data_IF_002683510753
#
_entry.id   IF_002683510753
#
_cell.length_a   1.000
_cell.length_b   1.000
_cell.length_c   1.000
_cell.angle_alpha   90.00
_cell.angle_beta   90.00
_cell.angle_gamma   90.00
#
_symmetry.space_group_name_H-M   'P 1'
#
loop_
_entity.id
_entity.type
_entity.pdbx_description
1 polymer ?
#
# COMPACT_ATOMS: atom_id res chain seq x y z
N UNK A 1 -6.91 2.15 17.84
CA UNK A 1 -6.85 1.34 16.80
C UNK A 1 -8.50 1.68 15.87
N UNK A 2 -8.30 1.94 14.73
CA UNK A 2 -9.31 1.94 13.69
C UNK A 2 -10.15 0.99 12.71
N UNK A 3 -8.95 -0.52 13.10
CA UNK A 3 -8.71 -1.15 11.78
C UNK A 3 -8.03 -2.72 13.16
N UNK A 4 -8.60 -3.54 13.36
CA UNK A 4 -8.11 -4.71 13.88
C UNK A 4 -7.08 -5.21 13.15
N UNK A 5 -7.34 -5.91 11.99
CA UNK A 5 -6.32 -6.30 11.15
C UNK A 5 -6.79 -7.99 11.49
N UNK A 6 -7.82 -8.42 11.74
CA UNK A 6 -8.10 -9.98 12.91
C UNK A 6 -8.27 -10.85 11.24
N UNK A 7 -9.25 -10.27 10.82
CA UNK A 7 -10.15 -10.95 9.27
C UNK A 7 -9.05 -10.14 8.12
N UNK A 8 -8.58 -10.81 7.07
CA UNK A 8 -7.73 -9.63 6.48
C UNK A 8 -8.67 -9.35 4.93
N UNK A 9 -8.11 -8.10 4.50
CA UNK A 9 -8.99 -7.86 3.37
C UNK A 9 -9.69 -6.78 2.93
N UNK A 10 -9.41 -5.96 4.45
CA UNK A 10 -10.34 -4.91 4.50
C UNK A 10 -9.26 -3.25 4.91
N UNK A 11 -7.75 -3.76 4.77
CA UNK A 11 -7.33 -2.52 5.49
C UNK A 11 -7.03 -0.98 4.48
N UNK A 12 -7.18 -1.52 3.09
CA UNK A 12 -7.51 -0.23 2.05
C UNK A 12 -9.10 0.04 1.49
N UNK A 13 -9.21 -0.79 1.88
CA UNK A 13 -11.05 -0.02 1.87
C UNK A 13 -11.26 0.81 3.11
N UNK A 14 -10.66 0.30 4.31
CA UNK A 14 -10.87 1.32 5.47
C UNK A 14 -9.88 2.74 5.48
N UNK A 15 -8.67 2.46 4.85
CA UNK A 15 -7.90 3.29 4.18
C UNK A 15 -8.68 4.73 3.41
N UNK A 16 -9.43 4.09 2.60
CA UNK A 16 -10.09 5.28 1.81
C UNK A 16 -11.18 5.86 2.55
N UNK A 17 -12.04 4.90 2.81
CA UNK A 17 -13.40 5.49 3.86
C UNK A 17 -13.03 6.72 4.83
N UNK A 18 -11.58 6.75 5.19
CA UNK A 18 -11.22 7.63 6.65
C UNK A 18 -10.50 8.85 5.65
N UNK A 19 -10.15 8.92 4.31
CA UNK A 19 -9.43 9.68 4.03
C UNK A 19 -11.08 10.78 3.04
N UNK A 20 -11.91 9.92 3.11
CA UNK A 20 -13.26 10.33 2.31
C UNK A 20 -13.50 11.91 2.79
N UNK A 21 -14.09 12.71 2.59
CA UNK A 21 -14.69 14.08 3.39
C UNK A 21 -13.50 14.78 4.24
N UNK A 22 -11.95 14.29 3.79
CA UNK A 22 -11.23 14.61 5.38
C UNK A 22 -9.80 14.74 4.20
N UNK A 23 -9.91 16.40 3.72
CA UNK A 23 -8.65 16.48 2.90
C UNK A 23 -7.41 16.99 3.47
N UNK A 24 -7.38 17.18 4.75
CA UNK A 24 -5.85 17.52 5.60
C UNK A 24 -5.48 16.24 5.71
N UNK A 25 -6.30 14.86 5.90
CA UNK A 25 -5.47 13.47 6.21
C UNK A 25 -4.68 12.68 5.48
N UNK A 26 -3.66 12.57 5.72
CA UNK A 26 -3.03 11.00 5.00
C UNK A 26 -3.27 9.98 5.98
N UNK A 27 -3.80 8.88 4.88
CA UNK A 27 -3.48 7.84 5.96
C UNK A 27 -2.29 6.72 5.03
N UNK A 28 -1.74 6.30 5.88
CA UNK A 28 -0.77 5.25 5.89
C UNK A 28 -1.08 3.79 5.96
N UNK A 29 -1.23 3.11 5.01
CA UNK A 29 -2.31 2.30 4.77
C UNK A 29 -1.05 0.45 4.48
N UNK A 30 -0.88 0.09 5.81
CA UNK A 30 0.26 -1.13 5.68
C UNK A 30 -0.99 -2.35 5.17
N UNK A 31 -0.03 -3.04 4.12
CA UNK A 31 -1.52 -4.24 3.69
C UNK A 31 -0.11 -5.22 3.51
N UNK A 32 -0.26 -6.58 3.75
CA UNK A 32 0.09 -7.63 4.28
C UNK A 32 0.28 -7.87 2.43
N UNK A 33 1.33 -8.96 2.35
CA UNK A 33 1.27 -9.31 1.08
C UNK A 33 0.71 -10.58 0.91
N UNK A 34 0.50 -11.37 1.99
CA UNK A 34 -0.75 -12.77 2.04
C UNK A 34 -2.04 -11.98 2.00
N UNK A 35 -2.05 -10.67 2.81
CA UNK A 35 -3.85 -10.14 2.63
C UNK A 35 -3.82 -9.95 1.59
N UNK A 36 -2.95 -9.41 0.39
CA UNK A 36 -3.27 -8.88 -0.96
C UNK A 36 -3.40 -9.68 -2.11
N UNK A 37 -3.56 -11.09 -1.37
CA UNK A 37 -4.38 -12.13 -2.36
C UNK A 37 -6.08 -12.50 -1.99
N UNK A 38 -6.55 -11.77 -1.02
CA UNK A 38 -7.86 -11.86 -0.36
C UNK A 38 -8.56 -11.38 -1.24
N UNK A 39 -9.77 -11.26 -1.95
CA UNK A 39 -10.28 -10.85 -2.82
C UNK A 39 -10.92 -9.25 -2.98
N UNK A 40 -11.67 -9.00 -1.34
CA UNK A 40 -11.68 -7.81 -0.75
C UNK A 40 -10.49 -6.82 -1.25
N UNK A 41 -9.27 -7.02 -1.06
CA UNK A 41 -8.19 -6.61 -0.98
C UNK A 41 -7.87 -6.01 -2.37
N UNK A 42 -7.65 -7.20 -3.47
CA UNK A 42 -7.45 -7.17 -4.69
C UNK A 42 -8.64 -6.22 -5.37
N UNK A 43 -9.98 -6.01 -5.21
CA UNK A 43 -10.93 -4.87 -5.23
C UNK A 43 -10.88 -4.02 -5.41
N UNK A 44 -10.06 -3.99 -3.69
CA UNK A 44 -10.13 -1.90 -3.32
C UNK A 44 -8.74 -1.39 -3.58
N UNK A 45 -7.53 -2.13 -4.35
CA UNK A 45 -6.59 -1.24 -5.25
C UNK A 45 -7.32 0.03 -5.75
N UNK A 46 -8.97 -0.66 -6.63
CA UNK A 46 -9.15 0.59 -7.96
C UNK A 46 -10.45 2.09 -6.53
N UNK A 47 -9.73 2.24 -5.30
CA UNK A 47 -10.57 2.33 -4.40
C UNK A 47 -9.95 4.57 -4.88
N UNK A 48 -8.48 4.42 -5.52
CA UNK A 48 -8.75 5.51 -5.68
C UNK A 48 -9.12 6.18 -7.09
N UNK A 49 -9.92 5.12 -7.82
CA UNK A 49 -10.62 6.20 -8.84
C UNK A 49 -12.04 6.77 -8.46
N UNK A 50 -12.23 6.59 -7.34
CA UNK A 50 -13.84 7.29 -6.59
C UNK A 50 -12.92 8.86 -5.27
N UNK A 51 -11.99 8.93 -5.44
CA UNK A 51 -11.43 9.52 -4.86
C UNK A 51 -10.74 10.91 -5.15
N UNK A 52 -11.70 12.14 -4.72
CA UNK A 52 -11.47 13.40 -5.35
C UNK A 52 -10.24 14.24 -4.58
N UNK A 53 -9.15 14.43 -5.17
CA UNK A 53 -8.03 15.38 -4.39
C UNK A 53 -8.47 16.38 -3.71
N UNK A 54 -9.10 17.25 -4.57
CA UNK A 54 -9.76 18.10 -3.54
C UNK A 54 -10.55 18.49 -2.55
N UNK A 55 -11.02 17.50 -2.26
CA UNK A 55 -11.91 17.25 -1.10
C UNK A 55 -11.93 16.12 -0.40
N UNK A 56 -11.36 15.26 -0.77
CA UNK A 56 -10.59 13.66 -0.15
C UNK A 56 -9.27 13.93 0.71
N UNK A 57 -8.94 13.80 1.41
CA UNK A 57 -8.01 13.34 1.78
C UNK A 57 -6.88 12.27 0.99
N UNK A 58 -5.68 11.82 1.33
CA UNK A 58 -4.90 10.87 0.51
C UNK A 58 -4.93 9.89 1.27
N UNK A 59 -4.25 8.89 0.59
CA UNK A 59 -4.22 6.97 1.08
C UNK A 59 -2.72 7.36 0.49
N UNK A 60 -1.79 6.38 1.56
CA UNK A 60 -0.35 5.79 1.27
C UNK A 60 -0.38 4.36 1.38
N UNK A 61 -0.50 3.74 0.40
CA UNK A 61 -0.70 2.44 0.35
C UNK A 61 0.93 1.84 1.16
N UNK A 62 1.57 0.76 1.72
CA UNK A 62 2.62 0.33 2.03
C UNK A 62 2.47 -1.18 1.77
N UNK A 63 2.84 -1.70 0.70
CA UNK A 63 2.58 -3.33 0.64
C UNK A 63 3.60 -3.56 1.27
N UNK A 64 3.91 -4.63 2.57
CA UNK A 64 4.65 -5.34 3.17
C UNK A 64 4.74 -6.62 2.62
N UNK A 65 5.50 -6.55 1.60
CA UNK A 65 6.02 -7.60 0.80
C UNK A 65 7.55 -8.21 1.65
N UNK A 66 7.43 -8.62 2.30
CA UNK A 66 8.16 -9.84 3.40
C UNK A 66 8.13 -11.33 2.79
N UNK A 67 7.16 -11.65 1.74
CA UNK A 67 7.36 -12.98 0.92
C UNK A 67 7.15 -14.02 1.38
N UNK A 68 6.10 -14.08 2.27
CA UNK A 68 5.65 -15.55 3.13
C UNK A 68 3.74 -14.92 3.44
N UNK A 69 3.03 -16.17 3.73
CA UNK A 69 2.04 -16.07 4.85
C UNK A 69 2.17 -16.90 5.43
N UNK A 70 1.27 -17.91 5.94
CA UNK A 70 1.55 -18.28 7.46
C UNK A 70 2.40 -19.41 7.26
N UNK A 71 2.15 -20.33 6.22
CA UNK A 71 2.80 -21.61 5.65
C UNK A 71 3.01 -21.58 4.18
N UNK A 72 3.46 -20.48 3.82
CA UNK A 72 3.51 -20.58 2.26
C UNK A 72 4.26 -18.92 1.53
N UNK A 73 4.94 -19.27 0.68
CA UNK A 73 5.29 -17.47 -0.17
C UNK A 73 4.10 -17.39 -0.81
N UNK A 74 4.12 -15.69 -0.85
CA UNK A 74 2.88 -14.71 -1.46
C UNK A 74 2.99 -14.52 -2.62
N UNK A 75 2.26 -14.14 -3.54
CA UNK A 75 1.89 -14.41 -5.47
C UNK A 75 3.13 -13.21 -5.74
N UNK A 76 2.54 -12.18 -5.04
CA UNK A 76 3.07 -10.87 -4.89
C UNK A 76 4.47 -10.95 -4.98
N UNK A 77 5.26 -11.35 -4.18
CA UNK A 77 6.44 -11.72 -3.97
C UNK A 77 7.33 -12.80 -4.64
N UNK A 78 6.33 -13.14 -5.71
CA UNK A 78 6.91 -14.09 -6.36
C UNK A 78 6.83 -14.26 -8.06
N UNK A 79 6.28 -12.97 -8.24
CA UNK A 79 6.33 -12.62 -9.57
C UNK A 79 7.65 -11.66 -9.68
N UNK A 80 7.49 -11.12 -11.16
CA UNK A 80 8.85 -10.56 -11.32
C UNK A 80 9.10 -9.18 -10.75
N UNK A 81 9.99 -8.32 -10.56
CA UNK A 81 10.01 -6.84 -10.31
C UNK A 81 8.98 -5.90 -11.06
N UNK A 82 9.30 -6.43 -12.59
CA UNK A 82 8.61 -4.98 -13.97
C UNK A 82 7.44 -5.86 -13.62
N UNK A 83 7.05 -7.17 -13.17
CA UNK A 83 5.32 -6.88 -13.31
C UNK A 83 4.78 -6.62 -12.29
N UNK A 84 5.58 -6.52 -11.05
CA UNK A 84 5.12 -6.37 -10.16
C UNK A 84 4.53 -4.51 -10.22
N UNK A 85 6.06 -3.89 -10.61
CA UNK A 85 5.72 -2.67 -10.96
C UNK A 85 4.40 -2.14 -11.89
N UNK A 86 4.31 -3.15 -13.15
CA UNK A 86 3.30 -2.68 -14.14
C UNK A 86 1.70 -2.99 -13.91
N UNK A 87 1.35 -4.15 -12.73
CA UNK A 87 0.08 -4.32 -11.79
C UNK A 87 -0.01 -2.86 -10.99
N UNK A 88 0.50 -2.52 -10.68
CA UNK A 88 0.45 -0.98 -9.90
C UNK A 88 0.61 0.06 -10.80
N UNK A 89 1.14 0.27 -11.74
CA UNK A 89 0.53 1.21 -12.48
C UNK A 89 -0.77 1.07 -13.26
N UNK A 90 -0.59 -0.43 -13.35
CA UNK A 90 -1.93 -0.62 -14.37
C UNK A 90 -3.32 -0.44 -13.06
N UNK A 91 -3.27 -0.01 -12.09
CA UNK A 91 -4.17 0.53 -10.51
C UNK A 91 -3.87 2.04 -10.72
N UNK A 92 -3.27 2.62 -11.46
CA UNK A 92 -2.86 3.48 -11.27
C UNK A 92 -2.56 4.53 -10.02
N UNK A 93 -1.11 3.44 -9.84
CA UNK A 93 -0.34 4.02 -8.63
C UNK A 93 1.03 4.50 -9.43
N UNK A 94 1.59 5.38 -8.34
CA UNK A 94 3.22 5.27 -8.63
C UNK A 94 3.90 4.69 -7.79
N UNK A 95 4.67 3.41 -8.24
CA UNK A 95 5.21 2.50 -6.84
C UNK A 95 6.60 2.78 -6.77
N UNK A 96 6.96 2.53 -5.40
CA UNK A 96 8.16 3.31 -4.86
C UNK A 96 8.94 1.78 -4.21
N UNK A 97 10.12 1.03 -4.61
CA UNK A 97 10.46 0.41 -4.03
C UNK A 97 11.45 0.63 -3.17
N UNK A 98 11.21 0.17 -1.92
CA UNK A 98 12.12 0.39 -0.82
C UNK A 98 12.66 -1.51 0.01
N UNK A 99 13.98 -1.48 -0.91
CA UNK A 99 14.61 -2.86 -0.91
C UNK A 99 15.92 -3.34 -0.03
N UNK A 100 16.16 -4.27 0.48
CA UNK A 100 17.59 -4.60 1.46
C UNK A 100 17.25 -4.85 2.54
N UNK A 101 18.39 -5.47 3.01
CA UNK A 101 18.42 -6.09 4.66
C UNK A 101 19.35 -5.15 5.60
N UNK A 102 20.22 -4.58 5.20
CA UNK A 102 21.21 -3.98 5.76
C UNK A 102 20.33 -2.75 6.95
N UNK A 103 19.95 -2.83 7.95
CA UNK A 103 19.27 -1.84 8.80
C UNK A 103 19.57 -0.50 8.62
N UNK A 104 21.13 0.35 8.68
CA UNK A 104 21.31 1.37 9.31
C UNK A 104 21.12 2.51 7.37
N UNK A 105 21.14 1.28 6.56
CA UNK A 105 20.74 1.98 4.91
C UNK A 105 19.12 1.64 4.80
N UNK A 106 18.52 0.95 5.37
CA UNK A 106 16.92 0.81 5.15
C UNK A 106 16.29 1.77 5.69
N UNK A 107 17.04 1.96 6.94
CA UNK A 107 16.56 3.51 7.61
C UNK A 107 16.16 4.74 6.61
N UNK A 108 17.58 5.37 6.62
CA UNK A 108 17.98 6.00 5.29
C UNK A 108 17.19 6.11 3.92
N UNK A 109 16.70 4.74 3.52
CA UNK A 109 16.18 4.30 2.20
C UNK A 109 14.63 4.92 2.10
N UNK A 110 14.50 4.56 3.62
CA UNK A 110 12.95 4.73 4.07
C UNK A 110 12.22 5.84 4.24
N UNK A 111 13.04 6.35 5.18
CA UNK A 111 13.09 8.21 5.28
C UNK A 111 12.95 9.01 4.23
N UNK A 112 13.82 8.76 3.35
CA UNK A 112 14.10 9.79 1.74
C UNK A 112 12.75 8.96 0.67
N UNK A 113 12.96 7.97 0.93
CA UNK A 113 11.24 7.66 0.20
C UNK A 113 10.63 8.03 0.38
N UNK A 114 10.15 8.38 1.79
CA UNK A 114 9.08 8.34 2.77
C UNK A 114 8.92 10.14 2.63
N UNK A 115 9.86 10.88 2.23
CA UNK A 115 9.88 12.60 2.33
C UNK A 115 9.76 12.83 0.86
N UNK A 116 9.98 12.08 -0.32
CA UNK A 116 9.44 12.63 -1.18
C UNK A 116 8.37 11.84 -2.01
N UNK A 117 7.59 10.82 -1.34
CA UNK A 117 6.38 10.75 -1.37
C UNK A 117 5.76 11.77 -0.78
N UNK A 118 5.70 11.81 0.34
CA UNK A 118 4.42 12.65 0.49
C UNK A 118 4.83 14.27 0.10
N UNK A 119 5.88 15.01 -0.66
CA UNK A 119 6.27 15.92 -0.72
C UNK A 119 5.17 15.71 -2.62
N UNK A 120 5.03 14.25 -3.10
CA UNK A 120 4.05 14.60 -4.26
C UNK A 120 2.66 14.29 -4.13
N UNK A 121 2.17 14.00 -2.68
CA UNK A 121 0.66 14.27 -2.56
C UNK A 121 0.33 15.70 -2.31
#
# INVERSE_FOLDING_TARGET
>A
SIHEGGELGYAVSHAYGAAFDNPDLIVACVVGDGEAETGPLAASWHSNKFLNPVNDGAVLPILHLNGYKIANPTVLARISHEELEQFFIGYGYKPYFVEGDEPERMHRLMAATLDAVVTEI
#
